data_IF_773279647207
#
_entry.id   IF_773279647207
#
_cell.length_a   1.000
_cell.length_b   1.000
_cell.length_c   1.000
_cell.angle_alpha   90.00
_cell.angle_beta   90.00
_cell.angle_gamma   90.00
#
_symmetry.space_group_name_H-M   'P 1'
#
loop_
_entity.id
_entity.type
_entity.pdbx_description
1 polymer ?
#
# COMPACT_ATOMS: atom_id res chain seq x y z
N UNK A 1 -10.82 69.92 -23.22
CA UNK A 1 -12.03 68.62 -24.37
C UNK A 1 -12.91 69.12 -24.34
N UNK A 2 -13.84 69.97 -25.54
CA UNK A 2 -15.35 70.29 -25.88
C UNK A 2 -15.48 68.42 -25.65
N UNK A 3 -16.22 67.87 -24.94
CA UNK A 3 -17.03 66.97 -25.25
C UNK A 3 -18.41 67.15 -26.16
N UNK A 4 -18.45 66.33 -26.78
CA UNK A 4 -19.64 66.71 -27.57
C UNK A 4 -20.68 65.82 -27.22
N UNK A 5 -22.40 66.26 -27.71
CA UNK A 5 -23.49 65.64 -27.44
C UNK A 5 -23.56 64.28 -27.27
N UNK A 6 -22.59 63.89 -28.16
CA UNK A 6 -23.21 61.87 -28.48
C UNK A 6 -21.85 61.40 -27.12
N UNK A 7 -20.55 61.61 -27.04
CA UNK A 7 -19.81 62.22 -26.01
C UNK A 7 -20.19 61.69 -24.22
N UNK A 8 -21.42 62.41 -23.90
CA UNK A 8 -21.85 62.73 -23.02
C UNK A 8 -23.04 61.58 -23.03
N UNK A 9 -23.61 61.13 -23.98
CA UNK A 9 -24.82 59.63 -23.61
C UNK A 9 -23.99 58.76 -23.90
N UNK A 10 -22.76 58.39 -24.92
CA UNK A 10 -21.79 57.34 -24.33
C UNK A 10 -21.51 56.90 -22.78
N UNK A 11 -21.10 58.23 -22.30
CA UNK A 11 -20.49 57.98 -20.99
C UNK A 11 -21.83 57.90 -20.06
N UNK A 12 -23.26 58.38 -19.89
CA UNK A 12 -23.97 57.78 -19.93
C UNK A 12 -24.70 56.51 -19.40
N UNK A 13 -24.50 55.90 -20.61
CA UNK A 13 -24.86 54.43 -21.04
C UNK A 13 -24.19 53.57 -20.04
N UNK A 14 -22.41 53.98 -20.58
CA UNK A 14 -21.60 53.55 -19.51
C UNK A 14 -22.00 53.38 -18.45
N UNK A 15 -22.03 54.58 -17.85
CA UNK A 15 -22.31 54.98 -16.24
C UNK A 15 -23.43 53.60 -15.90
N UNK A 16 -24.88 53.72 -16.64
CA UNK A 16 -25.72 52.40 -16.36
C UNK A 16 -25.24 50.94 -16.18
N UNK A 17 -23.97 50.62 -17.22
CA UNK A 17 -23.67 49.61 -16.74
C UNK A 17 -22.74 48.62 -15.94
N UNK A 18 -22.35 50.20 -15.15
CA UNK A 18 -21.83 49.83 -13.67
C UNK A 18 -23.03 49.76 -12.90
N UNK A 19 -24.27 49.82 -12.57
CA UNK A 19 -25.32 50.03 -11.64
C UNK A 19 -25.94 49.00 -11.59
N UNK A 20 -26.18 47.73 -12.73
CA UNK A 20 -26.40 46.39 -12.54
C UNK A 20 -26.09 45.56 -11.58
N UNK A 21 -24.62 45.44 -11.00
CA UNK A 21 -24.27 44.74 -9.55
C UNK A 21 -25.27 44.98 -8.47
N UNK A 22 -26.71 45.26 -8.32
CA UNK A 22 -27.31 44.60 -6.98
C UNK A 22 -27.34 43.22 -6.98
N UNK A 23 -26.28 43.26 -5.98
CA UNK A 23 -26.95 41.74 -5.38
C UNK A 23 -28.14 41.09 -5.73
N UNK A 24 -28.28 39.59 -6.10
CA UNK A 24 -29.79 39.43 -6.39
C UNK A 24 -29.99 38.88 -4.86
N UNK A 25 -30.09 39.80 -3.81
CA UNK A 25 -30.29 39.22 -2.42
C UNK A 25 -32.08 39.13 -2.24
N UNK A 26 -32.66 37.98 -3.28
CA UNK A 26 -34.15 37.56 -3.17
C UNK A 26 -34.53 37.03 -4.29
N UNK A 27 -33.81 35.61 -4.51
CA UNK A 27 -34.12 34.73 -5.24
C UNK A 27 -34.45 33.53 -4.74
N UNK A 28 -34.96 33.94 -3.96
CA UNK A 28 -35.73 32.25 -2.17
C UNK A 28 -37.11 32.92 -1.66
N UNK A 29 -37.33 31.86 -1.98
CA UNK A 29 -39.16 32.24 -0.93
C UNK A 29 -38.53 32.92 0.62
N UNK A 30 -39.65 33.79 0.51
CA UNK A 30 -40.02 34.69 1.57
C UNK A 30 -39.41 33.92 2.84
N UNK A 31 -38.61 32.62 3.74
CA UNK A 31 -38.66 32.49 4.78
C UNK A 31 -38.50 33.46 5.62
N UNK A 32 -39.90 33.02 6.81
CA UNK A 32 -39.79 33.71 7.93
C UNK A 32 -38.16 33.77 9.01
N UNK A 33 -37.75 34.53 8.91
CA UNK A 33 -36.80 34.54 9.80
C UNK A 33 -36.64 33.64 10.67
N UNK A 34 -38.38 33.66 11.41
CA UNK A 34 -38.12 32.83 13.04
C UNK A 34 -38.03 31.44 12.38
N UNK A 35 -38.10 30.73 11.39
CA UNK A 35 -38.43 29.51 10.33
C UNK A 35 -36.84 29.37 9.37
N UNK A 36 -36.07 30.35 9.52
CA UNK A 36 -34.66 30.20 8.71
C UNK A 36 -33.46 29.17 9.05
N UNK A 37 -33.47 28.03 8.33
CA UNK A 37 -32.46 27.08 8.52
C UNK A 37 -30.99 27.75 8.36
N UNK A 38 -30.44 28.11 9.56
CA UNK A 38 -29.51 28.59 9.59
C UNK A 38 -28.21 27.43 9.90
N UNK A 39 -27.29 27.83 8.98
CA UNK A 39 -26.33 26.50 8.89
C UNK A 39 -25.01 27.11 9.69
N UNK A 40 -24.78 26.73 10.81
CA UNK A 40 -23.29 26.81 11.39
C UNK A 40 -22.07 26.03 11.16
N UNK A 41 -20.84 26.72 10.90
CA UNK A 41 -19.31 25.69 11.04
C UNK A 41 -18.70 26.30 11.95
N UNK A 42 -18.46 25.09 13.06
CA UNK A 42 -17.22 24.84 13.65
C UNK A 42 -16.08 24.25 13.39
N UNK A 43 -15.08 24.91 13.86
CA UNK A 43 -13.81 24.42 13.29
C UNK A 43 -12.56 24.29 14.39
N UNK A 44 -12.89 24.14 15.79
CA UNK A 44 -12.15 24.44 17.01
C UNK A 44 -12.24 23.35 17.57
N UNK A 45 -13.02 22.05 16.70
CA UNK A 45 -12.88 21.33 17.93
C UNK A 45 -11.67 20.59 18.35
N UNK A 46 -11.21 20.09 19.68
CA UNK A 46 -10.05 19.66 19.41
C UNK A 46 -9.68 18.47 18.78
N UNK A 47 -9.31 17.97 18.88
CA UNK A 47 -8.44 16.56 18.05
C UNK A 47 -7.41 16.01 19.01
N UNK A 48 -7.21 15.04 19.55
CA UNK A 48 -6.11 13.97 20.08
C UNK A 48 -5.67 13.44 19.17
N UNK A 49 -4.30 13.28 18.65
CA UNK A 49 -3.67 12.45 18.03
C UNK A 49 -2.40 11.76 18.39
N UNK A 50 -1.91 10.73 18.26
CA UNK A 50 -0.70 10.06 19.06
C UNK A 50 -0.38 8.54 17.69
N UNK A 51 0.59 8.97 17.34
CA UNK A 51 0.66 7.86 17.04
C UNK A 51 1.14 6.41 17.47
N UNK A 52 0.77 5.09 17.03
CA UNK A 52 1.01 3.67 17.86
C UNK A 52 1.46 2.86 16.83
N UNK A 53 2.03 1.66 17.08
CA UNK A 53 2.00 0.64 16.62
C UNK A 53 1.32 -0.39 16.36
N UNK A 54 1.35 -0.99 14.64
CA UNK A 54 0.39 -1.88 13.76
C UNK A 54 1.23 -2.98 14.24
N UNK A 55 -0.15 -3.62 14.64
CA UNK A 55 0.15 -5.48 14.87
C UNK A 55 0.51 -6.29 13.99
N UNK A 56 1.50 -6.88 13.91
CA UNK A 56 1.45 -7.79 12.96
C UNK A 56 0.37 -8.72 12.04
N UNK A 57 0.50 -9.08 10.75
CA UNK A 57 -0.63 -9.45 9.91
C UNK A 57 -0.41 -10.58 9.30
N UNK A 58 -1.26 -11.85 9.33
CA UNK A 58 -0.41 -12.44 8.44
C UNK A 58 -0.82 -12.36 6.77
N UNK A 59 0.81 -12.96 5.97
CA UNK A 59 0.97 -12.94 4.56
C UNK A 59 0.69 -13.37 3.46
N UNK A 60 0.45 -14.16 4.33
CA UNK A 60 0.15 -15.72 3.35
C UNK A 60 -0.67 -15.51 2.37
N UNK A 61 -2.18 -14.66 2.52
CA UNK A 61 -2.86 -14.81 1.68
C UNK A 61 -2.63 -13.05 0.84
N UNK A 62 -1.60 -12.25 0.78
CA UNK A 62 -1.66 -10.86 0.16
C UNK A 62 -1.53 -11.34 -1.19
N UNK A 63 -2.33 -10.24 -2.10
CA UNK A 63 -2.38 -10.27 -3.31
C UNK A 63 -0.92 -9.58 -3.80
N UNK A 64 -0.50 -9.29 -3.04
CA UNK A 64 0.98 -8.97 -3.70
C UNK A 64 2.20 -9.10 -2.49
N UNK A 65 3.53 -9.32 -2.63
CA UNK A 65 4.39 -9.94 -1.36
C UNK A 65 5.09 -8.52 -1.87
N UNK A 66 5.61 -7.72 -0.36
CA UNK A 66 6.72 -6.93 -0.28
C UNK A 66 8.32 -7.82 -0.23
N UNK A 67 9.39 -6.94 -0.74
CA UNK A 67 10.77 -7.20 -0.87
C UNK A 67 11.59 -6.16 -0.75
N UNK A 68 12.38 -6.17 -0.38
CA UNK A 68 13.20 -4.49 -0.65
C UNK A 68 13.35 -4.19 1.00
N UNK A 69 14.72 -3.10 0.72
CA UNK A 69 15.27 -1.75 1.67
C UNK A 69 14.97 -0.73 1.25
N UNK A 70 14.85 0.12 2.32
CA UNK A 70 14.43 1.89 2.41
C UNK A 70 15.01 2.23 3.69
N UNK A 71 15.77 3.21 3.17
CA UNK A 71 16.24 4.37 4.53
C UNK A 71 15.56 5.35 4.21
N UNK A 72 14.44 5.70 5.26
CA UNK A 72 13.71 6.77 5.12
C UNK A 72 14.41 7.75 5.98
N UNK A 73 14.32 9.20 5.99
CA UNK A 73 15.40 10.48 7.35
C UNK A 73 14.40 10.40 8.29
N UNK A 74 13.28 10.48 8.03
CA UNK A 74 11.74 10.39 9.14
C UNK A 74 11.57 8.89 10.02
N UNK A 75 11.02 7.46 9.16
CA UNK A 75 10.92 6.64 9.68
C UNK A 75 11.96 5.65 9.33
N UNK A 76 13.20 5.84 9.62
CA UNK A 76 14.01 5.07 9.41
C UNK A 76 14.32 3.90 8.58
N UNK A 77 14.39 2.71 9.22
CA UNK A 77 14.83 1.20 8.03
C UNK A 77 13.99 0.87 7.74
N UNK A 78 13.26 0.12 6.66
CA UNK A 78 12.79 -1.18 6.48
C UNK A 78 12.85 -1.45 5.69
N UNK A 79 12.38 -3.01 5.80
CA UNK A 79 13.14 -4.44 5.46
C UNK A 79 11.82 -5.39 5.05
N UNK A 80 11.56 -6.03 3.71
CA UNK A 80 10.99 -6.79 3.29
C UNK A 80 11.62 -8.21 2.84
N UNK A 81 11.61 -8.99 3.27
CA UNK A 81 12.09 -10.62 2.65
C UNK A 81 10.71 -11.47 2.01
N UNK A 82 11.32 -12.40 0.91
CA UNK A 82 9.88 -13.48 0.55
C UNK A 82 10.71 -14.49 0.68
N UNK A 83 9.85 -15.73 1.64
CA UNK A 83 9.72 -16.63 1.43
C UNK A 83 8.69 -17.39 0.32
N UNK A 84 8.80 -18.80 -0.43
CA UNK A 84 8.10 -18.84 -1.37
C UNK A 84 8.04 -20.31 -1.22
N UNK A 85 7.13 -21.22 -1.23
CA UNK A 85 7.18 -22.11 -1.72
C UNK A 85 6.83 -23.11 -3.51
N UNK A 86 7.96 -23.13 -4.01
CA UNK A 86 7.95 -23.74 -4.86
C UNK A 86 7.09 -24.97 -5.37
N UNK A 87 6.39 -24.94 -6.13
CA UNK A 87 5.09 -26.36 -6.51
C UNK A 87 5.84 -26.87 -7.47
N UNK A 88 5.19 -28.58 -7.97
CA UNK A 88 5.92 -28.98 -9.14
C UNK A 88 4.66 -28.75 -9.96
N UNK A 89 5.38 -28.92 -11.46
CA UNK A 89 4.31 -28.68 -12.50
C UNK A 89 3.22 -28.68 -12.66
N UNK A 90 2.21 -28.65 -13.45
CA UNK A 90 0.82 -29.20 -13.39
C UNK A 90 0.42 -30.50 -13.94
N UNK A 91 1.73 -30.88 -14.80
CA UNK A 91 1.68 -32.55 -14.75
C UNK A 91 2.53 -32.86 -13.94
N UNK A 92 1.54 -33.55 -12.91
CA UNK A 92 2.27 -34.47 -11.43
C UNK A 92 2.95 -35.96 -12.06
N UNK A 93 3.27 -35.65 -13.06
CA UNK A 93 4.00 -36.78 -13.69
C UNK A 93 5.63 -36.74 -14.22
N UNK A 94 5.70 -35.42 -13.91
CA UNK A 94 6.97 -34.50 -14.44
C UNK A 94 8.63 -35.78 -14.62
N UNK A 95 8.83 -36.03 -15.68
CA UNK A 95 9.70 -37.20 -16.27
C UNK A 95 10.69 -36.04 -17.11
N UNK A 96 11.78 -36.09 -17.01
CA UNK A 96 12.71 -35.39 -17.49
C UNK A 96 13.94 -36.23 -18.20
N UNK A 97 13.29 -37.48 -18.45
CA UNK A 97 14.20 -38.65 -18.87
C UNK A 97 15.32 -38.96 -18.82
N UNK A 98 16.04 -39.82 -19.51
CA UNK A 98 17.38 -40.71 -18.99
C UNK A 98 18.30 -39.32 -19.70
N UNK A 99 19.49 -38.88 -19.09
CA UNK A 99 20.47 -38.30 -19.54
C UNK A 99 20.40 -37.15 -19.86
N UNK A 100 19.17 -36.60 -18.93
CA UNK A 100 18.89 -35.02 -19.57
C UNK A 100 19.99 -34.17 -18.74
N UNK A 101 20.62 -32.78 -18.83
CA UNK A 101 21.58 -31.94 -18.59
C UNK A 101 20.46 -30.54 -18.87
N UNK A 102 20.38 -30.17 -17.51
CA UNK A 102 20.05 -28.60 -17.68
C UNK A 102 20.84 -27.61 -18.27
N UNK A 103 20.03 -26.91 -19.25
CA UNK A 103 21.02 -25.48 -19.85
C UNK A 103 20.81 -24.39 -18.91
N UNK A 104 19.75 -23.75 -18.28
CA UNK A 104 19.57 -22.74 -17.40
C UNK A 104 18.94 -22.74 -15.90
N UNK A 105 18.76 -22.38 -15.33
CA UNK A 105 17.66 -22.28 -14.40
C UNK A 105 17.34 -21.12 -13.68
N UNK A 106 16.23 -20.38 -14.25
CA UNK A 106 15.87 -19.40 -13.69
C UNK A 106 14.81 -18.72 -12.56
N UNK A 107 14.81 -18.24 -11.51
CA UNK A 107 13.57 -17.44 -10.75
C UNK A 107 13.00 -16.59 -11.10
N UNK A 108 11.94 -16.39 -11.75
CA UNK A 108 11.34 -15.37 -12.37
C UNK A 108 10.07 -14.76 -11.30
N UNK A 109 10.24 -13.69 -11.01
CA UNK A 109 9.38 -13.34 -10.21
C UNK A 109 8.70 -11.86 -10.57
N UNK A 110 7.40 -12.02 -10.99
CA UNK A 110 6.80 -11.09 -11.73
C UNK A 110 6.22 -9.50 -10.62
N UNK A 111 6.39 -8.88 -11.19
CA UNK A 111 6.50 -7.49 -10.50
C UNK A 111 5.00 -7.22 -10.29
N UNK A 112 3.83 -6.68 -9.15
CA UNK A 112 3.00 -6.61 -9.34
C UNK A 112 3.21 -5.19 -9.30
N UNK A 113 1.79 -4.41 -9.25
CA UNK A 113 1.13 -2.54 -9.67
C UNK A 113 1.93 -1.85 -8.88
N UNK A 114 2.84 -2.27 -7.82
CA UNK A 114 3.04 -1.04 -7.06
C UNK A 114 4.44 -1.50 -6.57
N UNK A 115 5.22 -0.28 -6.87
CA UNK A 115 6.58 0.04 -6.34
C UNK A 115 6.73 1.27 -5.53
N UNK A 116 7.04 1.67 -3.78
CA UNK A 116 7.53 2.44 -3.26
C UNK A 116 9.06 2.83 -3.25
N UNK A 117 9.39 4.04 -2.99
CA UNK A 117 10.59 4.24 -3.18
C UNK A 117 11.31 4.74 -4.69
N UNK A 118 12.65 4.59 -4.79
CA UNK A 118 13.60 5.05 -5.70
C UNK A 118 13.68 4.14 -6.40
N UNK A 119 13.58 4.44 -8.07
CA UNK A 119 13.67 3.59 -9.34
C UNK A 119 14.70 4.47 -10.10
N UNK A 120 15.31 5.10 -9.81
CA UNK A 120 16.04 6.00 -10.00
C UNK A 120 17.83 5.88 -10.43
N UNK A 121 18.15 5.87 -9.12
CA UNK A 121 19.18 5.62 -8.59
C UNK A 121 19.69 4.24 -7.78
N UNK A 122 19.10 3.80 -6.82
CA UNK A 122 19.35 2.54 -6.32
C UNK A 122 19.53 1.79 -6.59
N UNK A 123 20.19 0.41 -6.52
CA UNK A 123 20.57 -0.77 -7.52
C UNK A 123 20.14 -1.58 -5.87
N UNK A 124 19.80 -2.81 -6.09
CA UNK A 124 19.00 -3.83 -5.30
C UNK A 124 20.02 -5.38 -5.60
N UNK A 125 20.46 -5.48 -4.41
CA UNK A 125 21.22 -6.93 -4.35
C UNK A 125 20.18 -8.26 -3.80
N UNK A 126 19.62 -9.00 -4.97
CA UNK A 126 18.44 -9.68 -4.06
C UNK A 126 19.46 -11.24 -4.24
N UNK A 127 19.56 -11.73 -2.64
CA UNK A 127 20.13 -13.21 -2.40
C UNK A 127 18.90 -14.08 -2.28
N UNK A 128 19.50 -15.20 -3.17
CA UNK A 128 18.69 -16.13 -2.90
C UNK A 128 18.78 -17.31 -2.45
N UNK A 129 18.09 -18.04 -1.03
CA UNK A 129 18.54 -19.65 -0.85
C UNK A 129 17.02 -20.80 -1.07
N UNK A 130 17.48 -21.74 -0.33
CA UNK A 130 17.23 -22.67 -0.57
C UNK A 130 16.42 -22.95 0.88
N UNK A 131 14.97 -23.00 1.18
CA UNK A 131 14.21 -22.91 2.62
C UNK A 131 14.90 -24.50 3.30
N UNK A 132 15.06 -24.07 4.81
CA UNK A 132 15.23 -25.45 4.88
C UNK A 132 14.12 -26.45 5.61
N UNK A 133 13.30 -24.97 6.32
CA UNK A 133 11.60 -25.74 6.30
C UNK A 133 10.71 -25.23 5.52
N UNK A 134 9.14 -26.18 5.24
CA UNK A 134 7.90 -25.62 5.05
C UNK A 134 7.95 -24.32 5.79
N UNK A 135 7.24 -23.75 4.72
CA UNK A 135 6.52 -22.07 5.11
C UNK A 135 4.90 -22.48 5.95
N UNK A 136 5.06 -22.90 7.69
CA UNK A 136 4.07 -23.29 8.18
C UNK A 136 3.57 -21.96 8.88
N UNK A 137 4.79 -20.47 9.29
CA UNK A 137 4.36 -19.41 9.70
C UNK A 137 3.88 -18.07 8.98
N UNK A 138 2.68 -17.27 9.10
CA UNK A 138 3.06 -16.49 8.14
C UNK A 138 2.59 -15.23 8.79
N UNK A 139 3.42 -14.93 9.68
CA UNK A 139 3.10 -13.45 10.21
C UNK A 139 4.12 -12.35 9.82
N UNK A 140 4.32 -11.67 9.82
CA UNK A 140 4.92 -10.41 9.40
C UNK A 140 5.80 -10.16 9.54
N UNK A 141 6.20 -10.58 11.16
CA UNK A 141 7.37 -10.82 11.97
C UNK A 141 7.83 -11.74 11.89
N UNK A 142 7.88 -13.06 11.33
CA UNK A 142 8.25 -14.29 11.50
C UNK A 142 9.58 -14.26 10.04
N UNK A 143 10.79 -14.87 10.77
CA UNK A 143 12.15 -14.62 9.70
C UNK A 143 11.83 -16.22 9.75
N UNK A 144 11.43 -17.02 7.48
CA UNK A 144 12.11 -18.36 7.61
C UNK A 144 13.29 -19.00 7.48
N UNK A 145 13.20 -19.99 8.63
CA UNK A 145 14.82 -20.60 7.83
C UNK A 145 15.05 -21.03 6.73
N UNK A 146 16.68 -20.69 6.37
CA UNK A 146 17.11 -20.95 4.77
C UNK A 146 18.29 -21.60 5.21
N UNK A 147 18.99 -22.16 4.10
CA UNK A 147 20.52 -22.64 3.90
C UNK A 147 21.24 -21.53 3.67
N UNK A 148 22.63 -21.44 4.28
CA UNK A 148 23.78 -20.58 3.90
C UNK A 148 24.50 -20.35 2.39
N UNK A 149 24.09 -21.61 1.19
CA UNK A 149 24.71 -21.58 0.33
C UNK A 149 23.98 -20.40 -0.84
N UNK A 150 24.62 -19.76 -1.36
CA UNK A 150 23.77 -18.75 -2.15
C UNK A 150 23.40 -19.29 -3.47
N UNK A 151 22.25 -19.74 -3.76
CA UNK A 151 21.91 -19.86 -4.75
C UNK A 151 21.37 -19.50 -6.04
N UNK A 152 21.07 -18.16 -6.01
CA UNK A 152 21.21 -17.25 -6.89
C UNK A 152 21.39 -15.95 -6.67
N UNK A 153 21.62 -15.15 -7.93
CA UNK A 153 21.53 -13.08 -7.05
C UNK A 153 21.17 -12.18 -8.16
N UNK A 154 20.27 -11.35 -7.90
CA UNK A 154 19.90 -10.60 -8.74
C UNK A 154 20.86 -9.02 -8.06
N UNK A 155 21.36 -8.39 -9.53
CA UNK A 155 21.95 -7.14 -8.83
C UNK A 155 22.41 -5.83 -10.13
N UNK A 156 20.72 -5.61 -9.37
CA UNK A 156 20.48 -4.48 -10.62
C UNK A 156 19.23 -3.50 -9.91
N UNK A 157 18.73 -2.42 -10.95
CA UNK A 157 17.86 -1.64 -10.53
C UNK A 157 16.42 -2.04 -10.54
N UNK A 158 15.70 -2.07 -10.21
CA UNK A 158 14.55 -3.05 -10.36
C UNK A 158 13.15 -1.48 -11.16
N UNK A 159 12.85 -2.15 -12.26
CA UNK A 159 12.23 -1.11 -13.14
C UNK A 159 10.56 -1.42 -13.39
N UNK A 160 9.81 -1.39 -12.37
CA UNK A 160 8.25 -1.69 -12.17
C UNK A 160 7.56 -1.42 -13.02
N UNK A 161 7.42 -0.58 -13.93
CA UNK A 161 6.83 -0.39 -14.92
C UNK A 161 7.35 -0.73 -16.85
N UNK A 162 8.28 -1.33 -16.72
CA UNK A 162 9.33 -1.68 -17.96
C UNK A 162 9.42 -3.02 -18.86
N UNK A 163 8.37 -3.25 -19.31
CA UNK A 163 8.09 -4.53 -20.30
C UNK A 163 9.88 -5.07 -20.88
N UNK A 164 9.85 -7.02 -20.45
CA UNK A 164 11.08 -6.76 -20.95
C UNK A 164 10.88 -7.97 -22.06
N UNK A 165 11.84 -7.94 -23.28
CA UNK A 165 11.93 -9.40 -24.04
C UNK A 165 12.26 -10.25 -23.57
N UNK A 166 12.32 -11.34 -23.59
CA UNK A 166 12.66 -12.92 -23.33
C UNK A 166 12.88 -13.49 -24.22
N UNK A 167 13.40 -14.51 -24.98
CA UNK A 167 13.57 -15.85 -25.83
C UNK A 167 12.16 -16.70 -25.30
N UNK A 168 11.16 -17.31 -25.74
CA UNK A 168 10.64 -18.13 -26.00
C UNK A 168 10.78 -19.50 -26.15
N UNK A 169 11.31 -20.54 -25.40
CA UNK A 169 11.57 -21.51 -25.48
C UNK A 169 10.44 -22.46 -26.21
N UNK A 170 10.54 -23.09 -27.69
CA UNK A 170 9.20 -23.84 -28.06
C UNK A 170 9.96 -25.02 -28.73
N UNK A 171 9.81 -26.14 -28.06
CA UNK A 171 9.93 -27.74 -28.02
C UNK A 171 9.21 -27.86 -29.71
N UNK A 172 10.72 -28.10 -30.58
CA UNK A 172 11.03 -29.26 -31.45
C UNK A 172 10.78 -27.94 -32.31
N UNK A 173 11.01 -26.56 -32.75
CA UNK A 173 11.03 -25.36 -33.30
C UNK A 173 12.10 -23.97 -33.16
N UNK A 174 11.95 -23.23 -33.85
CA UNK A 174 12.66 -21.84 -33.71
C UNK A 174 12.34 -21.24 -32.46
N UNK A 175 13.34 -21.01 -31.67
CA UNK A 175 12.85 -20.13 -30.29
C UNK A 175 12.19 -18.56 -30.78
N UNK A 176 11.50 -17.88 -29.91
CA UNK A 176 10.81 -16.60 -30.65
C UNK A 176 11.03 -15.81 -29.60
N UNK A 177 11.05 -14.34 -29.87
CA UNK A 177 11.08 -13.28 -29.13
C UNK A 177 9.38 -12.87 -28.45
N UNK A 178 9.50 -12.96 -27.27
CA UNK A 178 8.36 -12.42 -26.32
C UNK A 178 8.46 -11.14 -25.49
N UNK A 179 7.24 -10.29 -25.92
CA UNK A 179 7.29 -8.98 -24.54
C UNK A 179 6.36 -9.99 -23.34
N UNK A 180 7.21 -9.69 -22.01
CA UNK A 180 6.72 -10.13 -20.98
C UNK A 180 6.32 -8.58 -19.69
N UNK A 181 5.22 -8.83 -18.90
CA UNK A 181 6.01 -7.98 -18.13
C UNK A 181 6.61 -8.09 -17.40
N UNK A 182 7.17 -6.49 -16.76
CA UNK A 182 8.37 -6.60 -15.63
C UNK A 182 8.13 -7.38 -14.42
N UNK A 183 9.39 -7.97 -14.81
CA UNK A 183 9.99 -8.81 -13.51
C UNK A 183 11.27 -9.35 -13.55
N UNK A 184 11.37 -9.57 -12.20
CA UNK A 184 12.85 -10.22 -11.42
C UNK A 184 13.31 -11.33 -11.77
N UNK A 185 14.33 -11.53 -13.00
CA UNK A 185 14.70 -12.66 -12.84
C UNK A 185 16.16 -12.96 -12.45
N UNK A 186 16.33 -13.86 -11.70
CA UNK A 186 17.28 -14.47 -10.66
C UNK A 186 18.20 -15.59 -11.76
N UNK A 187 18.87 -15.77 -12.01
CA UNK A 187 19.44 -17.11 -12.38
C UNK A 187 20.42 -17.85 -10.93
N UNK A 188 19.60 -19.11 -11.29
CA UNK A 188 20.08 -19.68 -9.96
C UNK A 188 20.87 -21.00 -10.53
N UNK A 189 21.57 -21.56 -9.45
CA UNK A 189 23.10 -22.50 -9.79
C UNK A 189 22.70 -23.72 -10.04
N UNK A 190 23.19 -23.82 -11.31
CA UNK A 190 23.00 -25.33 -12.41
C UNK A 190 22.96 -25.94 -11.76
N UNK A 191 23.97 -26.46 -10.37
CA UNK A 191 24.42 -28.10 -10.02
C UNK A 191 23.44 -27.94 -9.60
N UNK A 192 23.05 -27.06 -8.79
CA UNK A 192 22.00 -27.00 -7.26
C UNK A 192 20.82 -27.85 -8.03
N UNK A 193 19.96 -27.19 -9.34
CA UNK A 193 19.38 -27.23 -9.56
C UNK A 193 19.31 -28.96 -10.63
N UNK A 194 20.38 -29.21 -11.14
CA UNK A 194 20.96 -30.34 -11.66
C UNK A 194 20.70 -31.26 -10.98
N UNK A 195 20.84 -31.54 -9.84
CA UNK A 195 20.96 -32.60 -8.34
C UNK A 195 19.59 -32.21 -7.79
N UNK A 196 18.96 -31.31 -7.74
CA UNK A 196 18.16 -31.18 -6.78
C UNK A 196 16.92 -31.76 -7.96
N UNK A 197 16.61 -31.13 -8.85
CA UNK A 197 15.36 -31.08 -9.84
C UNK A 197 15.27 -31.82 -10.64
N UNK A 198 15.95 -31.69 -11.90
CA UNK A 198 16.27 -32.55 -12.86
C UNK A 198 16.70 -33.97 -12.53
N UNK A 199 17.74 -34.32 -11.77
CA UNK A 199 18.37 -35.77 -11.47
C UNK A 199 17.17 -36.63 -10.43
N UNK A 200 16.16 -35.68 -10.32
CA UNK A 200 15.40 -36.47 -9.22
C UNK A 200 14.27 -37.21 -10.25
N UNK A 201 13.72 -38.67 -9.58
CA UNK A 201 12.94 -39.71 -10.37
C UNK A 201 11.36 -39.18 -10.55
N UNK A 202 10.91 -39.34 -11.12
CA UNK A 202 9.42 -39.40 -11.51
C UNK A 202 8.42 -39.22 -10.24
N UNK A 203 9.12 -39.84 -9.54
CA UNK A 203 8.30 -40.25 -8.21
C UNK A 203 8.14 -39.51 -7.04
N UNK A 204 9.04 -38.59 -6.52
CA UNK A 204 9.05 -37.20 -6.35
C UNK A 204 8.14 -36.08 -7.03
N UNK A 205 7.77 -35.72 -8.03
CA UNK A 205 6.51 -35.01 -8.66
C UNK A 205 5.46 -35.47 -8.84
N UNK A 206 5.09 -36.89 -8.26
CA UNK A 206 3.67 -37.32 -7.96
C UNK A 206 2.47 -36.55 -7.62
N UNK A 207 3.13 -36.10 -5.89
CA UNK A 207 2.17 -35.06 -5.60
C UNK A 207 2.90 -33.55 -5.08
N UNK A 208 2.17 -32.47 -4.78
CA UNK A 208 2.47 -31.34 -4.52
C UNK A 208 2.89 -31.57 -3.07
N UNK A 209 2.44 -32.16 -2.15
CA UNK A 209 3.04 -32.40 -0.75
C UNK A 209 4.17 -33.37 -1.04
N UNK A 210 4.66 -34.20 -1.83
CA UNK A 210 5.79 -34.53 -2.03
C UNK A 210 6.85 -34.28 -2.20
N UNK A 211 6.75 -33.10 -3.27
CA UNK A 211 7.86 -32.43 -3.65
C UNK A 211 8.17 -31.18 -2.77
N UNK A 212 7.12 -30.61 -2.26
CA UNK A 212 7.09 -29.58 -1.09
C UNK A 212 8.05 -30.28 0.28
N UNK A 213 7.56 -31.37 0.45
CA UNK A 213 8.50 -31.70 1.63
C UNK A 213 9.82 -31.94 0.86
N UNK A 214 10.17 -32.42 0.05
CA UNK A 214 11.60 -32.45 -0.40
C UNK A 214 12.19 -31.00 -0.73
N UNK A 215 12.03 -30.33 -1.68
CA UNK A 215 12.19 -29.21 -2.09
C UNK A 215 12.13 -27.71 -0.89
N UNK A 216 10.86 -27.73 -0.35
CA UNK A 216 10.71 -27.20 0.20
C UNK A 216 9.95 -25.48 -0.16
N UNK A 217 11.09 -24.77 -0.76
CA UNK A 217 10.80 -24.24 -1.62
C UNK A 217 12.17 -22.74 -1.45
N UNK A 218 12.20 -21.09 -1.62
CA UNK A 218 12.84 -20.59 -1.85
C UNK A 218 12.85 -19.58 -1.04
N UNK A 219 13.93 -18.68 -0.76
CA UNK A 219 13.77 -17.79 0.22
C UNK A 219 14.66 -16.67 -0.26
N UNK A 220 14.33 -15.34 -0.28
CA UNK A 220 14.70 -13.90 -0.98
C UNK A 220 14.70 -13.34 0.13
N UNK A 221 16.24 -12.47 -0.03
CA UNK A 221 16.19 -11.21 0.94
C UNK A 221 16.98 -10.04 0.57
N UNK A 222 17.32 -8.98 0.56
CA UNK A 222 18.00 -7.92 0.11
C UNK A 222 19.73 -8.04 0.93
N UNK A 223 20.22 -8.40 0.51
CA UNK A 223 21.49 -7.91 0.75
C UNK A 223 22.22 -6.52 0.71
N UNK A 224 22.30 -6.69 1.79
CA UNK A 224 22.31 -4.80 2.40
C UNK A 224 23.89 -4.21 1.99
N UNK A 225 24.98 -5.30 2.02
CA UNK A 225 26.21 -4.98 1.60
C UNK A 225 26.99 -4.88 -0.18
N UNK A 226 25.83 -5.51 -0.74
CA UNK A 226 25.92 -5.40 -2.17
C UNK A 226 24.90 -4.95 -2.89
N UNK A 227 24.75 -3.96 -1.93
CA UNK A 227 23.57 -2.58 -2.48
C UNK A 227 23.90 -1.56 -2.36
N UNK A 228 23.46 -1.01 -3.32
CA UNK A 228 23.59 0.61 -3.84
C UNK A 228 22.19 1.27 -3.25
N UNK A 229 22.34 1.80 -2.15
CA UNK A 229 20.71 2.35 -1.68
C UNK A 229 20.56 4.13 -1.32
N UNK A 230 20.23 4.60 -2.05
CA UNK A 230 19.62 6.11 -2.58
C UNK A 230 18.53 6.65 -1.98
N UNK A 231 18.51 6.42 -0.89
CA UNK A 231 16.80 5.92 -0.10
C UNK A 231 16.31 4.99 -0.31
N UNK A 232 15.82 4.14 -0.85
CA UNK A 232 15.97 2.71 -1.45
C UNK A 232 13.86 2.66 -1.57
N UNK A 233 13.57 1.47 -1.47
CA UNK A 233 12.39 1.29 -1.76
C UNK A 233 12.21 -0.25 -1.19
N UNK A 234 10.74 -0.25 -1.48
CA UNK A 234 10.07 -1.83 -1.71
C UNK A 234 9.35 -2.01 -2.55
N UNK A 235 10.04 -3.51 -3.67
CA UNK A 235 8.96 -4.03 -4.77
C UNK A 235 7.79 -4.89 -4.09
N UNK A 236 6.94 -4.91 -4.80
CA UNK A 236 5.88 -5.94 -4.34
C UNK A 236 5.99 -6.92 -5.89
N UNK A 237 5.70 -8.32 -5.45
CA UNK A 237 5.78 -9.33 -6.24
C UNK A 237 4.59 -9.77 -6.32
N UNK A 238 4.07 -10.55 -7.41
CA UNK A 238 2.68 -11.40 -7.63
C UNK A 238 2.73 -12.52 -7.66
N UNK A 239 1.89 -13.36 -6.43
CA UNK A 239 2.30 -14.43 -5.84
C UNK A 239 0.60 -15.06 -5.54
N UNK A 240 -0.31 -14.09 -6.43
CA UNK A 240 -2.00 -14.33 -6.50
C UNK A 240 -2.49 -15.62 -7.62
N UNK A 241 -1.52 -14.89 -8.67
CA UNK A 241 -1.79 -15.57 -9.59
C UNK A 241 -0.26 -16.48 -9.89
N UNK A 242 0.00 -17.68 -11.26
CA UNK A 242 0.91 -18.49 -11.54
C UNK A 242 2.04 -18.02 -12.36
N UNK A 243 2.02 -16.56 -12.36
CA UNK A 243 3.00 -15.35 -13.30
C UNK A 243 4.08 -15.61 -13.02
N UNK A 244 4.91 -16.24 -11.49
CA UNK A 244 5.58 -15.86 -11.14
C UNK A 244 6.23 -17.23 -10.94
N UNK A 245 7.43 -17.96 -11.43
CA UNK A 245 7.99 -19.68 -11.83
C UNK A 245 9.44 -19.54 -11.21
N UNK A 246 9.76 -20.81 -11.20
CA UNK A 246 10.81 -21.34 -11.55
C UNK A 246 11.15 -22.27 -12.97
N UNK A 247 11.83 -21.78 -13.92
CA UNK A 247 11.89 -21.91 -15.08
C UNK A 247 13.38 -23.02 -14.92
N UNK A 248 13.23 -23.99 -15.70
CA UNK A 248 14.05 -24.91 -16.01
C UNK A 248 14.31 -25.18 -17.54
N UNK A 249 15.69 -24.35 -18.26
CA UNK A 249 15.75 -25.08 -19.68
C UNK A 249 16.53 -26.36 -19.62
N UNK A 250 16.13 -27.21 -20.16
CA UNK A 250 16.86 -28.60 -20.44
C UNK A 250 16.98 -29.47 -21.75
N UNK A 251 17.89 -29.87 -21.71
CA UNK A 251 18.12 -30.46 -22.81
C UNK A 251 17.87 -31.96 -22.73
N UNK A 252 17.16 -32.85 -23.46
CA UNK A 252 17.13 -34.14 -23.25
C UNK A 252 17.29 -35.13 -24.25
N UNK A 253 17.62 -36.59 -25.10
CA UNK A 253 17.79 -37.33 -26.09
C UNK A 253 16.17 -37.28 -26.61
N UNK A 254 16.09 -37.08 -27.54
CA UNK A 254 14.95 -37.40 -28.56
C UNK A 254 14.33 -38.32 -29.44
N UNK A 255 13.64 -38.98 -29.37
CA UNK A 255 13.21 -39.94 -30.40
C UNK A 255 13.64 -40.67 -31.62
N UNK A 256 14.28 -39.45 -31.75
CA UNK A 256 15.14 -39.68 -33.09
C UNK A 256 16.77 -39.33 -33.25
N UNK A 257 17.24 -40.13 -31.99
CA UNK A 257 18.76 -40.03 -31.35
C UNK A 257 19.29 -38.40 -31.36
N UNK A 258 18.78 -37.41 -31.71
CA UNK A 258 18.78 -36.01 -31.73
C UNK A 258 18.83 -35.52 -30.26
N UNK A 259 19.17 -34.21 -29.85
CA UNK A 259 19.16 -33.69 -28.39
C UNK A 259 18.13 -32.47 -28.72
N UNK A 260 17.18 -32.56 -28.11
CA UNK A 260 15.73 -31.83 -27.93
C UNK A 260 16.50 -30.93 -26.70
N UNK A 261 15.96 -29.29 -26.94
CA UNK A 261 15.74 -28.33 -25.97
C UNK A 261 14.52 -28.06 -25.51
N UNK A 262 14.16 -28.01 -23.90
CA UNK A 262 12.92 -27.82 -23.91
C UNK A 262 12.52 -27.29 -22.70
N UNK A 263 11.35 -26.27 -22.24
CA UNK A 263 11.61 -25.92 -20.90
C UNK A 263 10.22 -26.42 -20.22
N UNK A 264 10.45 -26.41 -18.64
CA UNK A 264 9.43 -26.15 -17.51
C UNK A 264 9.23 -25.54 -16.56
N UNK A 265 8.10 -24.82 -15.97
CA UNK A 265 8.07 -24.00 -15.40
C UNK A 265 7.42 -24.14 -13.91
N UNK A 266 7.97 -24.66 -13.00
CA UNK A 266 6.95 -24.84 -11.73
C UNK A 266 6.82 -23.43 -11.07
N UNK A 267 5.46 -23.22 -10.74
CA UNK A 267 4.79 -22.18 -10.14
C UNK A 267 4.95 -21.82 -9.20
N UNK A 268 5.05 -20.69 -8.83
CA UNK A 268 5.01 -20.39 -6.89
C UNK A 268 3.78 -19.60 -7.22
N UNK A 269 3.13 -19.66 -5.80
CA UNK A 269 1.58 -18.76 -5.86
C UNK A 269 1.19 -19.31 -4.26
N UNK A 270 0.55 -17.87 -4.04
CA UNK A 270 0.37 -18.41 -2.38
C UNK A 270 -0.84 -19.67 -2.09
N UNK A 271 -1.41 -20.31 -3.46
CA UNK A 271 -1.58 -21.23 -2.98
C UNK A 271 -0.99 -22.59 -2.81
N UNK A 272 0.07 -22.55 -2.73
CA UNK A 272 1.02 -23.25 -2.24
C UNK A 272 2.15 -22.80 -1.14
N UNK A 273 1.46 -21.77 -0.72
CA UNK A 273 2.32 -20.57 0.31
C UNK A 273 3.62 -19.70 0.00
N UNK A 274 3.19 -18.23 0.39
CA UNK A 274 4.28 -17.48 -0.06
C UNK A 274 4.20 -16.62 1.35
N UNK A 275 5.58 -16.59 2.10
CA UNK A 275 5.52 -15.50 3.40
C UNK A 275 6.48 -13.94 3.13
N UNK A 276 6.00 -13.14 4.02
CA UNK A 276 6.37 -12.24 3.45
C UNK A 276 7.07 -11.54 4.90
N UNK A 277 8.26 -11.47 5.15
CA UNK A 277 8.70 -10.74 6.77
C UNK A 277 9.28 -9.30 6.44
N UNK A 278 8.28 -8.84 7.40
CA UNK A 278 8.34 -7.55 7.26
C UNK A 278 9.32 -6.92 8.61
N UNK A 279 10.16 -5.48 8.25
CA UNK A 279 10.73 -5.12 9.67
C UNK A 279 11.10 -3.69 9.50
N UNK A 280 10.64 -2.87 10.54
CA UNK A 280 11.07 -1.43 10.74
C UNK A 280 12.32 -1.60 11.82
N UNK A 281 12.67 -0.27 11.72
CA UNK A 281 13.72 -0.22 13.02
C UNK A 281 13.59 1.28 13.13
N UNK A 282 13.56 1.74 13.91
CA UNK A 282 13.15 3.67 14.13
C UNK A 282 14.02 4.08 14.86
N UNK A 283 15.02 3.40 15.47
CA UNK A 283 16.31 3.96 16.36
C UNK A 283 16.85 5.19 15.59
N UNK A 284 16.61 5.93 16.78
CA UNK A 284 17.08 7.46 16.71
C UNK A 284 16.00 8.12 15.11
N UNK A 285 14.95 8.37 15.24
CA UNK A 285 13.55 8.68 15.10
C UNK A 285 12.81 9.33 15.48
N UNK A 286 12.47 10.57 15.10
CA UNK A 286 10.98 10.88 15.61
C UNK A 286 10.32 10.00 16.31
N UNK A 287 9.90 9.23 15.21
CA UNK A 287 8.82 8.09 15.50
C UNK A 287 9.12 7.58 16.78
N UNK A 288 10.37 6.96 16.87
CA UNK A 288 10.81 6.02 17.61
C UNK A 288 10.02 6.88 18.92
N UNK A 289 10.67 8.11 19.51
CA UNK A 289 10.32 9.15 20.59
C UNK A 289 9.08 9.11 20.68
N UNK A 290 7.94 9.06 19.57
CA UNK A 290 6.44 9.24 19.79
C UNK A 290 5.95 7.51 20.39
N UNK A 291 6.66 6.49 19.57
CA UNK A 291 6.36 5.08 19.87
C UNK A 291 6.65 4.84 21.91
N UNK A 292 7.93 5.63 22.14
CA UNK A 292 8.03 5.33 23.41
C UNK A 292 7.52 6.15 24.37
N UNK A 293 7.17 7.27 24.40
CA UNK A 293 6.17 8.18 24.99
C UNK A 293 5.34 8.77 24.51
N UNK A 294 4.05 7.72 24.57
CA UNK A 294 2.58 7.55 24.22
C UNK A 294 1.83 8.92 24.88
N UNK A 295 2.09 9.45 25.99
CA UNK A 295 1.34 10.92 27.00
C UNK A 295 1.36 11.91 26.31
N UNK A 296 2.73 11.92 25.40
CA UNK A 296 2.86 13.23 25.23
C UNK A 296 2.10 13.88 23.77
N UNK A 297 1.41 14.47 23.32
CA UNK A 297 0.89 15.20 22.42
C UNK A 297 2.45 16.12 21.79
N UNK A 298 2.24 15.55 20.24
CA UNK A 298 3.04 16.28 19.45
C UNK A 298 2.72 17.05 18.55
N UNK A 299 3.69 17.70 17.48
CA UNK A 299 3.06 18.49 16.41
C UNK A 299 2.50 18.04 15.46
N UNK A 300 3.10 16.76 14.73
CA UNK A 300 2.81 15.80 14.23
C UNK A 300 2.78 14.19 14.43
N UNK A 301 2.16 13.45 13.69
CA UNK A 301 2.44 11.83 14.09
C UNK A 301 2.26 11.13 12.41
N UNK A 302 2.61 10.00 12.16
CA UNK A 302 3.27 9.11 11.55
C UNK A 302 2.23 8.10 11.34
N UNK A 303 1.97 7.93 9.96
CA UNK A 303 1.68 6.99 9.39
C UNK A 303 2.17 6.01 8.37
N UNK A 304 2.81 4.30 8.40
CA UNK A 304 3.51 3.83 7.49
C UNK A 304 2.69 2.44 7.09
N UNK A 305 2.68 2.21 5.70
CA UNK A 305 2.15 0.90 5.29
C UNK A 305 3.07 -0.01 5.51
N UNK A 306 2.76 -1.18 5.35
CA UNK A 306 3.82 -2.69 5.84
C UNK A 306 4.19 -3.07 7.21
N UNK A 307 3.04 -2.82 7.83
CA UNK A 307 2.42 -3.30 9.30
C UNK A 307 3.51 -2.51 9.88
N UNK A 308 3.33 -1.21 9.52
CA UNK A 308 4.38 -0.08 10.42
C UNK A 308 3.38 1.13 11.33
N UNK A 309 3.19 2.02 11.57
CA UNK A 309 2.46 2.73 12.18
C UNK A 309 1.34 3.39 11.88
N UNK A 310 0.37 3.60 12.55
CA UNK A 310 -0.64 4.18 12.41
C UNK A 310 -1.12 5.39 13.58
N UNK A 311 -2.13 6.49 13.30
CA UNK A 311 -2.36 7.64 14.33
C UNK A 311 -3.95 7.46 14.96
N UNK A 312 -3.72 7.14 15.95
CA UNK A 312 -4.69 7.40 16.62
C UNK A 312 -5.02 8.38 17.03
N UNK A 313 -6.84 8.42 16.90
CA UNK A 313 -7.46 10.23 16.73
C UNK A 313 -8.64 9.70 17.65
N UNK A 314 -8.64 11.23 18.74
CA UNK A 314 -9.89 11.09 19.68
C UNK A 314 -10.32 12.46 20.07
N UNK A 315 -11.76 12.67 19.78
CA UNK A 315 -12.59 13.72 19.99
C UNK A 315 -13.34 14.01 21.06
N UNK A 316 -12.23 14.20 22.29
CA UNK A 316 -12.94 14.42 23.51
C UNK A 316 -14.11 15.65 23.48
N UNK A 317 -14.47 16.98 23.01
CA UNK A 317 -15.61 17.67 23.01
C UNK A 317 -16.79 17.10 22.66
N UNK A 318 -16.78 16.28 21.66
CA UNK A 318 -17.97 15.95 21.02
C UNK A 318 -19.14 15.64 21.83
N UNK A 319 -18.88 14.80 22.61
CA UNK A 319 -19.44 14.61 23.50
C UNK A 319 -20.35 15.09 24.79
N UNK A 320 -19.67 16.42 24.50
CA UNK A 320 -20.78 17.83 25.15
C UNK A 320 -21.03 18.76 24.22
N UNK A 321 -20.81 18.31 22.67
CA UNK A 321 -21.02 19.17 21.96
C UNK A 321 -22.23 20.04 21.82
N UNK A 322 -23.33 19.52 22.20
CA UNK A 322 -25.04 19.96 22.69
C UNK A 322 -25.26 20.85 23.75
N UNK A 323 -23.96 21.06 24.44
CA UNK A 323 -24.16 21.72 25.62
C UNK A 323 -23.37 22.84 25.79
N UNK A 324 -22.46 23.08 24.16
CA UNK A 324 -22.25 24.52 23.87
C UNK A 324 -23.02 24.89 22.89
N UNK A 325 -23.29 24.11 21.63
CA UNK A 325 -23.94 24.60 20.31
C UNK A 325 -25.37 24.65 20.95
N UNK A 326 -25.79 24.12 21.80
CA UNK A 326 -27.33 23.25 21.98
C UNK A 326 -27.36 22.00 21.27
N UNK A 327 -29.16 21.29 20.78
CA UNK A 327 -29.35 20.73 19.82
C UNK A 327 -28.70 20.71 18.93
N UNK A 328 -28.28 19.67 18.08
CA UNK A 328 -27.60 19.82 16.90
C UNK A 328 -28.46 19.01 15.53
N UNK A 329 -28.32 19.29 13.91
CA UNK A 329 -28.22 18.20 13.54
C UNK A 329 -27.30 18.08 12.54
N UNK A 330 -26.37 17.65 12.60
CA UNK A 330 -25.36 17.79 11.50
C UNK A 330 -25.23 17.58 9.84
N UNK A 331 -25.34 19.01 9.27
CA UNK A 331 -25.36 18.47 8.11
C UNK A 331 -24.12 17.92 7.15
N UNK A 332 -23.32 18.12 6.91
CA UNK A 332 -21.89 17.92 7.11
C UNK A 332 -20.49 18.12 7.77
N UNK A 333 -19.70 16.87 8.55
CA UNK A 333 -18.70 16.97 9.14
C UNK A 333 -17.61 16.44 8.05
N UNK A 334 -16.37 17.70 8.02
CA UNK A 334 -15.17 16.86 7.35
C UNK A 334 -14.42 16.79 8.03
N UNK A 335 -13.19 15.21 8.29
CA UNK A 335 -12.17 15.67 8.81
C UNK A 335 -11.33 15.93 7.63
N UNK A 336 -10.31 17.17 7.83
CA UNK A 336 -8.89 17.20 7.08
C UNK A 336 -7.54 16.88 7.75
N UNK A 337 -6.70 16.30 7.14
CA UNK A 337 -5.66 16.05 7.58
C UNK A 337 -4.48 16.21 6.53
N UNK A 338 -3.80 17.35 6.87
CA UNK A 338 -2.85 18.35 6.19
C UNK A 338 -1.69 17.36 6.04
N UNK A 339 -0.96 16.81 5.11
CA UNK A 339 0.25 16.69 5.26
C UNK A 339 1.58 17.41 5.54
N UNK A 340 2.91 17.13 6.39
CA UNK A 340 3.41 18.09 6.96
C UNK A 340 4.28 18.75 6.05
N UNK A 341 4.76 20.12 5.51
CA UNK A 341 5.78 20.49 4.75
C UNK A 341 7.37 19.81 4.40
N UNK A 342 7.68 19.45 3.29
CA UNK A 342 8.58 19.12 3.47
C UNK A 342 8.74 17.04 3.27
N UNK A 343 7.62 16.93 3.95
CA UNK A 343 7.46 15.05 4.22
C UNK A 343 7.18 14.75 2.83
N UNK A 344 6.86 14.91 1.80
CA UNK A 344 6.18 14.85 0.43
C UNK A 344 7.51 14.58 -0.75
N UNK A 345 8.11 14.76 -0.57
CA UNK A 345 9.62 14.48 -1.42
C UNK A 345 9.84 13.31 -2.36
N UNK A 346 10.16 13.35 -3.95
CA UNK A 346 10.51 11.92 -3.84
C UNK A 346 11.92 11.31 -3.18
N UNK A 347 12.77 10.64 -3.32
CA UNK A 347 11.75 9.20 -3.52
C UNK A 347 10.40 8.98 -2.62
N UNK A 348 9.97 9.65 -1.22
CA UNK A 348 9.39 9.31 -0.11
C UNK A 348 7.63 9.66 -0.04
N UNK A 349 6.92 9.72 -1.37
CA UNK A 349 5.82 10.40 -1.67
C UNK A 349 4.62 9.80 -0.34
N UNK A 350 3.52 10.77 -0.36
CA UNK A 350 2.72 10.45 0.89
C UNK A 350 2.23 9.50 0.28
N UNK A 351 1.71 8.17 0.91
CA UNK A 351 0.61 7.37 0.81
C UNK A 351 -0.99 7.70 0.10
N UNK A 352 -0.77 7.05 -0.91
CA UNK A 352 -1.76 7.65 -2.18
C UNK A 352 -3.20 7.30 -1.91
N UNK A 353 -3.42 6.30 -0.70
CA UNK A 353 -4.56 6.45 0.01
C UNK A 353 -4.27 5.99 1.62
N UNK A 354 -5.03 6.79 2.50
CA UNK A 354 -5.26 6.32 4.01
C UNK A 354 -6.89 5.96 4.15
N UNK A 355 -7.23 5.22 4.76
CA UNK A 355 -7.85 4.68 5.71
C UNK A 355 -8.44 5.35 7.05
N UNK A 356 -9.49 5.81 7.27
CA UNK A 356 -10.13 6.35 8.60
C UNK A 356 -11.10 4.86 8.96
N UNK A 357 -11.14 3.99 10.39
CA UNK A 357 -11.57 3.12 10.81
C UNK A 357 -11.58 3.52 12.45
N UNK A 358 -12.71 2.90 13.09
CA UNK A 358 -12.95 2.70 14.35
C UNK A 358 -12.53 1.59 14.97
N UNK A 359 -12.46 1.40 16.29
CA UNK A 359 -12.61 0.32 17.02
C UNK A 359 -14.05 -0.16 17.51
N UNK A 360 -14.43 -1.16 17.30
CA UNK A 360 -15.46 -2.33 17.87
C UNK A 360 -15.33 -1.99 19.43
N UNK A 361 -16.62 -2.55 20.37
CA UNK A 361 -16.54 -2.73 22.01
C UNK A 361 -15.49 -4.22 22.43
N UNK A 362 -14.80 -5.23 21.01
CA UNK A 362 -14.28 -6.12 21.03
C UNK A 362 -12.84 -5.56 20.43
N UNK A 363 -12.37 -3.99 20.46
CA UNK A 363 -11.20 -3.59 20.13
C UNK A 363 -11.13 -4.23 18.55
N UNK A 364 -12.03 -4.21 17.48
CA UNK A 364 -11.39 -5.42 17.04
C UNK A 364 -11.79 -3.94 15.48
N UNK A 365 -10.96 -3.93 14.56
CA UNK A 365 -11.09 -2.52 13.45
C UNK A 365 -12.89 -3.31 12.50
N UNK A 366 -13.64 -1.87 12.38
CA UNK A 366 -14.68 -1.53 12.13
C UNK A 366 -14.88 -0.16 11.42
N UNK A 367 -15.94 -0.58 10.30
CA UNK A 367 -16.20 0.72 9.46
C UNK A 367 -16.57 1.79 10.41
N UNK A 368 -16.42 3.02 9.49
CA UNK A 368 -17.26 4.04 10.20
C UNK A 368 -18.50 4.38 9.58
N UNK A 369 -19.38 4.40 10.39
CA UNK A 369 -21.14 4.31 9.81
C UNK A 369 -21.33 4.91 8.09
N UNK A 370 -20.00 6.34 7.84
CA UNK A 370 -20.26 6.82 7.09
C UNK A 370 -19.48 6.06 6.01
N UNK A 371 -19.24 4.89 5.84
CA UNK A 371 -18.42 3.77 4.88
C UNK A 371 -19.69 3.03 4.63
N UNK A 372 -19.55 2.26 6.04
CA UNK A 372 -21.20 1.15 5.74
C UNK A 372 -22.23 1.60 4.99
N UNK A 373 -22.21 3.08 5.40
CA UNK A 373 -23.53 3.70 4.86
C UNK A 373 -23.69 3.62 3.16
N UNK A 374 -22.61 3.90 2.64
CA UNK A 374 -22.06 4.08 1.43
C UNK A 374 -21.89 2.53 0.70
N UNK A 375 -21.80 1.01 1.05
CA UNK A 375 -21.47 0.40 0.78
C UNK A 375 -19.98 0.02 -0.21
N UNK A 376 -19.76 -0.83 -0.75
CA UNK A 376 -18.55 -1.31 -1.50
C UNK A 376 -18.15 -0.30 -2.70
N UNK A 377 -18.88 0.57 -3.48
CA UNK A 377 -18.91 1.35 -4.17
C UNK A 377 -18.67 3.15 -3.53
N UNK A 378 -18.50 2.89 -1.98
CA UNK A 378 -18.75 4.48 -1.72
C UNK A 378 -17.28 5.07 -0.97
N UNK A 379 -16.51 3.77 -1.03
CA UNK A 379 -15.22 4.29 -1.02
C UNK A 379 -14.71 5.43 -1.33
N UNK A 380 -15.00 5.68 -2.56
CA UNK A 380 -14.17 7.13 -3.38
C UNK A 380 -15.10 8.60 -2.61
N UNK A 381 -16.29 8.18 -2.43
CA UNK A 381 -17.18 9.33 -1.18
C UNK A 381 -16.57 9.24 -0.03
N UNK A 382 -16.27 8.62 0.60
CA UNK A 382 -15.72 8.37 1.93
C UNK A 382 -14.21 9.63 1.83
N UNK A 383 -13.55 9.23 1.22
CA UNK A 383 -12.40 9.86 0.68
C UNK A 383 -11.36 9.35 0.81
N UNK A 384 -10.10 10.27 1.78
CA UNK A 384 -8.80 9.75 2.32
C UNK A 384 -8.11 9.77 0.86
N UNK A 385 -8.16 9.94 -0.09
CA UNK A 385 -6.93 9.89 -1.53
C UNK A 385 -6.51 11.38 -1.16
N UNK A 386 -5.01 10.91 -1.44
CA UNK A 386 -3.93 12.09 -0.87
C UNK A 386 -4.14 13.64 -2.07
N UNK A 387 -4.48 14.18 -1.87
CA UNK A 387 -4.65 15.36 -2.50
C UNK A 387 -3.17 16.11 -2.71
N UNK A 388 -2.37 16.06 -3.91
CA UNK A 388 -1.40 16.57 -4.46
C UNK A 388 -1.29 18.05 -4.42
N UNK A 389 -2.51 19.11 -4.77
CA UNK A 389 -2.53 20.73 -4.90
C UNK A 389 -2.46 21.36 -3.76
N UNK A 390 -2.74 20.35 -2.73
CA UNK A 390 -3.00 21.05 -1.22
C UNK A 390 -2.72 20.04 -0.63
N UNK A 391 -1.88 19.35 -0.65
CA UNK A 391 -0.67 18.42 0.41
C UNK A 391 -1.91 17.92 1.54
N UNK A 392 -3.21 17.22 1.52
CA UNK A 392 -4.06 16.73 2.43
C UNK A 392 -5.20 15.43 1.93
N UNK A 393 -5.55 14.85 2.80
CA UNK A 393 -6.02 14.04 3.12
C UNK A 393 -7.88 14.46 3.31
N UNK A 394 -8.73 14.43 2.91
CA UNK A 394 -9.99 14.86 3.58
C UNK A 394 -10.98 13.50 3.50
N UNK A 395 -11.62 13.14 4.59
CA UNK A 395 -12.62 12.23 4.68
C UNK A 395 -14.28 13.02 5.22
N UNK A 396 -15.06 12.72 4.45
CA UNK A 396 -16.79 12.71 4.82
C UNK A 396 -16.98 11.96 6.04
N UNK A 397 -17.36 12.40 6.79
CA UNK A 397 -17.57 11.92 8.53
C UNK A 397 -18.85 12.39 9.22
N UNK A 398 -20.01 12.67 8.49
CA UNK A 398 -20.88 13.62 9.25
C UNK A 398 -21.65 12.65 9.86
N UNK A 399 -21.93 11.15 9.85
CA UNK A 399 -22.64 10.20 10.44
C UNK A 399 -22.03 9.84 11.41
N UNK A 400 -20.41 9.92 11.44
CA UNK A 400 -19.71 9.37 13.08
C UNK A 400 -19.90 10.48 13.82
N UNK A 401 -19.87 12.08 13.35
CA UNK A 401 -19.89 13.36 14.42
C UNK A 401 -21.43 13.10 14.92
N UNK A 402 -21.85 13.29 14.12
CA UNK A 402 -23.69 12.99 15.08
C UNK A 402 -23.75 12.35 15.89
N UNK A 403 -23.57 10.53 15.57
CA UNK A 403 -23.39 9.40 16.71
C UNK A 403 -22.50 9.84 17.72
N UNK A 404 -21.42 10.62 17.59
CA UNK A 404 -20.15 10.70 18.47
C UNK A 404 -21.23 12.16 19.50
N UNK A 405 -21.86 13.03 19.41
CA UNK A 405 -22.45 13.89 19.64
C UNK A 405 -24.06 13.54 20.59
N UNK A 406 -24.78 12.66 19.88
CA UNK A 406 -26.08 12.07 20.31
C UNK A 406 -25.62 10.78 21.36
N UNK A 407 -24.35 10.39 21.49
CA UNK A 407 -23.74 9.15 22.58
C UNK A 407 -24.40 8.06 21.92
N UNK A 408 -24.67 7.92 20.38
CA UNK A 408 -25.46 6.37 19.75
C UNK A 408 -24.11 5.68 19.37
N UNK A 409 -23.12 6.66 19.56
CA UNK A 409 -21.69 5.52 19.32
C UNK A 409 -20.30 6.11 20.25
N UNK A 410 -19.98 5.19 20.82
CA UNK A 410 -18.84 5.43 21.81
C UNK A 410 -17.55 5.32 20.83
N UNK A 411 -16.95 6.04 21.35
CA UNK A 411 -15.42 6.16 20.66
C UNK A 411 -14.06 5.20 21.77
N UNK A 412 -13.92 3.76 20.89
CA UNK A 412 -13.35 2.72 21.62
C UNK A 412 -11.68 3.12 20.92
N UNK A 413 -11.86 4.65 19.86
CA UNK A 413 -10.86 4.30 19.05
C UNK A 413 -10.86 4.70 17.80
N UNK A 414 -10.49 5.66 17.11
CA UNK A 414 -10.60 6.11 15.81
C UNK A 414 -9.37 6.10 15.36
N UNK A 415 -9.09 5.49 14.22
CA UNK A 415 -7.28 5.35 13.78
C UNK A 415 -7.25 5.92 12.21
N UNK A 416 -6.03 6.44 11.63
CA UNK A 416 -5.63 6.85 10.64
C UNK A 416 -4.73 5.93 10.10
N UNK A 417 -4.56 5.09 9.16
CA UNK A 417 -3.58 3.88 8.57
C UNK A 417 -3.26 4.43 6.96
N UNK A 418 -1.99 4.13 6.50
CA UNK A 418 -2.06 3.78 4.84
C UNK A 418 -2.86 2.61 4.47
N UNK A 419 -3.12 3.03 3.35
CA UNK A 419 -4.16 1.59 2.51
C UNK A 419 -3.73 1.97 1.22
N UNK A 420 -4.03 -0.07 1.04
CA UNK A 420 -3.75 -0.46 -0.41
C UNK A 420 -4.61 0.86 -1.58
N UNK A 421 -4.14 0.91 -2.48
CA UNK A 421 -4.36 1.85 -3.88
C UNK A 421 -5.72 1.57 -4.58
N UNK A 422 -5.50 0.03 -4.52
CA UNK A 422 -6.87 -0.86 -5.18
C UNK A 422 -7.80 -0.72 -4.67
N UNK A 423 -8.21 -1.02 -3.40
CA UNK A 423 -8.66 -0.88 -2.25
C UNK A 423 -8.37 -0.72 -1.08
N UNK A 424 -9.69 -0.34 -0.11
CA UNK A 424 -10.21 0.42 0.80
C UNK A 424 -9.72 -0.29 2.01
N UNK A 425 -9.15 -0.80 2.76
CA UNK A 425 -8.73 -1.32 3.53
C UNK A 425 -8.96 -1.22 5.20
N UNK A 426 -9.32 -1.09 6.32
CA UNK A 426 -9.20 -1.37 7.46
C UNK A 426 -8.54 -1.81 8.77
N UNK A 427 -8.26 -2.58 7.42
CA UNK A 427 -6.71 -3.36 8.56
C UNK A 427 -5.10 -3.30 8.30
N UNK A 428 -4.10 -3.56 9.00
CA UNK A 428 -2.78 -3.25 8.53
C UNK A 428 -2.26 -3.49 7.35
N UNK A 429 -1.84 -2.39 5.98
CA UNK A 429 -2.09 -2.73 4.84
C UNK A 429 -0.45 -3.32 4.66
N UNK A 430 -0.10 -4.52 4.18
CA UNK A 430 0.73 -5.71 3.97
C UNK A 430 1.39 -5.33 2.60
N UNK A 431 0.06 -4.44 1.65
CA UNK A 431 0.60 -4.27 0.18
C UNK A 431 0.60 -3.26 -0.64
N UNK A 432 1.12 -2.35 0.57
CA UNK A 432 1.21 -0.96 0.56
C UNK A 432 2.31 -0.55 1.49
N UNK A 433 3.49 0.00 0.76
CA UNK A 433 4.63 0.89 1.65
C UNK A 433 4.46 2.68 1.63
N UNK A 434 3.41 3.09 1.24
CA UNK A 434 3.35 4.26 1.10
C UNK A 434 3.46 4.58 2.91
N UNK A 435 3.73 5.99 3.14
CA UNK A 435 3.78 7.16 4.26
C UNK A 435 3.48 8.57 4.20
N UNK A 436 2.70 8.90 5.62
CA UNK A 436 2.67 10.29 5.95
C UNK A 436 2.90 10.60 7.23
N UNK A 437 3.52 12.07 7.04
CA UNK A 437 3.95 12.53 8.26
C UNK A 437 2.26 13.73 8.22
N UNK A 438 1.65 13.41 9.21
CA UNK A 438 0.64 14.15 9.35
C UNK A 438 0.50 15.44 10.31
N UNK A 439 -0.28 16.41 10.23
CA UNK A 439 -0.13 17.26 11.61
C UNK A 439 -0.80 16.71 12.49
N UNK A 440 -0.78 17.68 13.75
CA UNK A 440 -1.47 17.23 14.55
C UNK A 440 -2.69 18.48 14.75
N UNK A 441 -3.58 18.87 15.49
CA UNK A 441 -4.52 19.82 16.28
C UNK A 441 -3.75 20.75 16.57
N UNK A 442 -3.04 20.63 17.61
CA UNK A 442 -1.75 21.78 17.99
C UNK A 442 -0.93 22.55 17.26
N UNK A 443 -0.19 22.01 15.80
CA UNK A 443 0.44 22.46 14.89
C UNK A 443 -0.57 24.02 14.23
N UNK A 444 0.41 24.42 14.06
CA UNK A 444 -0.20 26.68 13.51
C UNK A 444 -0.12 26.24 11.92
N UNK A 445 0.74 24.98 11.30
CA UNK A 445 0.95 25.13 9.47
C UNK A 445 -0.12 24.56 9.11
N UNK A 446 0.29 22.79 9.37
CA UNK A 446 -0.19 21.56 9.26
C UNK A 446 -1.10 21.14 9.84
N UNK A 447 -2.38 20.86 10.12
CA UNK A 447 -3.08 20.23 11.17
C UNK A 447 -4.43 19.48 10.94
N UNK A 448 -4.67 18.63 11.47
CA UNK A 448 -5.61 17.74 11.44
C UNK A 448 -6.65 18.56 12.13
N UNK A 449 -8.06 18.96 11.25
CA UNK A 449 -8.89 19.64 11.44
C UNK A 449 -10.64 19.17 11.47
N UNK A 450 -11.23 19.46 12.18
CA UNK A 450 -12.97 18.66 12.15
C UNK A 450 -13.62 20.47 11.77
N UNK A 451 -14.24 20.53 10.62
CA UNK A 451 -15.23 21.11 10.09
C UNK A 451 -16.54 20.22 10.31
N UNK A 452 -17.59 21.09 10.94
CA UNK A 452 -18.97 20.67 11.12
C UNK A 452 -19.83 21.85 10.82
N UNK A 453 -20.34 21.24 10.01
CA UNK A 453 -21.56 21.94 9.54
C UNK A 453 -23.14 21.50 10.01
N UNK A 454 -23.62 22.31 10.87
CA UNK A 454 -24.73 21.90 11.53
C UNK A 454 -25.80 22.96 11.55
N UNK A 455 -27.26 22.37 11.87
CA UNK A 455 -28.20 23.37 12.20
C UNK A 455 -28.54 22.88 13.43
N UNK A 456 -28.48 24.50 14.19
CA UNK A 456 -29.48 23.79 15.39
C UNK A 456 -31.09 23.82 15.35
N UNK A 457 -31.36 22.92 16.29
CA UNK A 457 -32.97 22.32 16.82
C UNK A 457 -33.04 23.24 17.83
N UNK A 458 -34.56 23.42 17.94
CA UNK A 458 -34.98 23.42 19.50
C UNK A 458 -35.44 22.44 20.34
#
# INVERSE_FOLDING_TARGET
MKFTKQDLLTLLIGLFLFASCKNPGAVGLDVDPSAALEGTLVNNEQINSQTIKENDIPTGGLTQHPIGYMVDPIFGKTESSLAMTVAPPATLTQDFGTNSTLDSAVLVLNLGTQFYGDTTTSKYSIDVYQLTNKITNFKSSDVQAHNSTLLGNFNSKIFPKTPIKITDIVAGKADTLKTVKAQIRIPLNKAFIQSTILAQPAATFTTNAKFIDYFKGLYAEINKTSSTIAGGGIAFIDLATTNSYVQLVYKKPNTSNGIDTTSVNFPISTANGAAANIKHDYTGTDVQTQLTNTSTQYNVTYLQGLVGVKTKLSFPNLANFASTHGKVIVNKAELVVDVSNGSFANPFAPAERIAMYRWDIAEQPANIPDLTNLGSAGAGLFGGAYQSLNNRYIFNITAYVQGLIDKTITDYGTFLAPSSTTAYEITPSGTSAGRAVIGSFGNTTNKIKLNIYYTKIN
#
